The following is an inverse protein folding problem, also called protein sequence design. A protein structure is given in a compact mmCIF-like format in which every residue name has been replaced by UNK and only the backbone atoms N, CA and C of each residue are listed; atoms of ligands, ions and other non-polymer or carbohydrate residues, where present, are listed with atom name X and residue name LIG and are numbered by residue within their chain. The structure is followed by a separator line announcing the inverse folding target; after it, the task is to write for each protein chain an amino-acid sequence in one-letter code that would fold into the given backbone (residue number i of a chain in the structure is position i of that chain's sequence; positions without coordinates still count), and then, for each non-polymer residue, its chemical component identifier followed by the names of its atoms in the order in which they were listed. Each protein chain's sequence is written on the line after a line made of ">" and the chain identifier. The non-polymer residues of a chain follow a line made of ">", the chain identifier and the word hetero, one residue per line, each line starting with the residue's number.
data_IF_136409365497
#
_entry.id   IF_136409365497
#
_cell.length_a   1.000
_cell.length_b   1.000
_cell.length_c   1.000
_cell.angle_alpha   90.00
_cell.angle_beta   90.00
_cell.angle_gamma   90.00
#
_symmetry.space_group_name_H-M   'P 1'
#
loop_
_entity.id
_entity.type
_entity.pdbx_description
1 polymer ?
#
# COMPACT_ATOMS: atom_id res chain seq x y z
N UNK A 1 16.73 63.63 25.85
CA UNK A 1 17.54 63.24 24.86
C UNK A 1 18.31 61.80 25.34
N UNK A 2 17.89 61.06 25.04
CA UNK A 2 17.70 59.56 24.95
C UNK A 2 19.01 59.16 23.84
N UNK A 3 20.28 58.54 24.56
CA UNK A 3 20.65 57.95 23.14
C UNK A 3 20.58 56.87 23.10
N UNK A 4 20.34 56.55 22.09
CA UNK A 4 20.76 54.89 20.97
C UNK A 4 21.36 54.23 21.13
N UNK A 5 21.57 53.17 21.79
CA UNK A 5 22.85 51.78 21.54
C UNK A 5 22.56 51.51 20.23
N UNK A 6 23.81 50.93 19.73
CA UNK A 6 23.35 50.22 18.05
C UNK A 6 23.56 48.96 18.29
N UNK A 7 23.01 48.49 18.11
CA UNK A 7 22.67 47.00 18.18
C UNK A 7 23.80 46.41 16.89
N UNK A 8 24.61 45.31 17.63
CA UNK A 8 25.35 44.85 16.94
C UNK A 8 24.76 43.46 16.44
N UNK A 9 24.23 43.55 15.12
CA UNK A 9 24.10 42.59 14.46
C UNK A 9 25.26 41.37 14.35
N UNK A 10 25.09 40.13 14.61
CA UNK A 10 26.10 38.94 14.13
C UNK A 10 25.50 38.61 12.67
N UNK A 11 26.50 39.05 11.24
CA UNK A 11 25.54 38.03 9.82
C UNK A 11 26.20 36.85 10.42
N UNK A 12 25.87 35.88 10.17
CA UNK A 12 26.18 34.12 10.20
C UNK A 12 26.28 34.11 8.87
N UNK A 13 27.22 33.95 7.79
CA UNK A 13 27.13 33.49 6.53
C UNK A 13 27.30 32.18 6.31
N UNK A 14 26.10 30.98 6.06
CA UNK A 14 25.92 29.62 6.02
C UNK A 14 26.50 29.93 4.72
N UNK A 15 27.32 29.20 4.53
CA UNK A 15 28.24 28.92 3.33
C UNK A 15 28.17 27.19 3.77
N UNK A 16 27.22 26.41 2.84
CA UNK A 16 26.98 25.51 2.04
C UNK A 16 27.62 24.76 1.41
N UNK A 17 28.90 24.56 1.73
CA UNK A 17 29.62 23.73 1.06
C UNK A 17 29.15 22.37 0.78
N UNK A 18 28.01 22.53 -0.84
CA UNK A 18 27.65 21.33 -1.52
C UNK A 18 28.96 20.39 -1.66
N UNK A 19 29.10 19.35 -0.49
CA UNK A 19 29.72 18.84 -0.79
C UNK A 19 29.24 17.66 -1.83
N UNK A 20 29.49 17.72 -3.20
CA UNK A 20 29.09 16.45 -4.02
C UNK A 20 29.67 14.76 -3.78
N UNK A 21 29.46 14.96 -2.46
CA UNK A 21 28.69 13.57 -2.56
C UNK A 21 27.77 13.04 -3.51
N UNK A 22 28.60 11.77 -4.57
CA UNK A 22 28.02 11.61 -5.84
C UNK A 22 26.95 10.48 -5.07
N UNK A 23 25.96 11.28 -4.60
CA UNK A 23 24.52 10.40 -4.03
C UNK A 23 24.03 9.82 -5.29
N UNK A 24 24.62 8.52 -5.23
CA UNK A 24 23.78 7.97 -6.50
C UNK A 24 22.41 7.41 -5.91
N UNK A 25 21.35 8.30 -6.82
CA UNK A 25 20.13 7.77 -6.36
C UNK A 25 19.71 6.37 -6.73
N UNK A 26 19.13 5.54 -5.98
CA UNK A 26 18.57 4.27 -6.92
C UNK A 26 17.73 4.39 -7.94
N UNK A 27 18.33 3.61 -8.87
CA UNK A 27 17.32 3.43 -9.83
C UNK A 27 15.80 2.99 -9.30
N UNK A 28 15.01 3.59 -9.47
CA UNK A 28 13.29 3.39 -8.96
C UNK A 28 12.69 2.38 -10.29
N UNK A 29 12.41 1.38 -9.86
CA UNK A 29 10.53 0.76 -10.67
C UNK A 29 9.69 0.51 -10.07
N UNK A 30 8.75 0.53 -10.70
CA UNK A 30 7.70 -0.49 -10.56
C UNK A 30 6.77 -1.75 -10.97
N UNK A 31 6.10 -2.94 -10.53
CA UNK A 31 5.74 -3.71 -11.44
C UNK A 31 4.11 -3.80 -10.30
N UNK A 32 3.24 -4.35 -11.06
CA UNK A 32 2.14 -4.84 -10.43
C UNK A 32 2.51 -6.31 -9.90
N UNK A 33 1.95 -6.57 -8.62
CA UNK A 33 2.18 -7.79 -8.44
C UNK A 33 1.25 -8.27 -9.64
N UNK A 34 0.54 -9.81 -9.19
CA UNK A 34 0.27 -10.83 -10.26
C UNK A 34 0.89 -11.02 -11.34
N UNK A 35 1.53 -10.36 -11.70
CA UNK A 35 1.99 -10.77 -13.05
C UNK A 35 2.75 -11.95 -13.45
N UNK A 36 2.39 -12.14 -14.70
CA UNK A 36 3.01 -13.26 -15.14
C UNK A 36 4.61 -13.29 -15.20
N UNK A 37 5.16 -14.53 -14.58
CA UNK A 37 6.63 -14.83 -14.54
C UNK A 37 6.92 -14.66 -16.12
N UNK A 38 8.10 -14.37 -16.43
CA UNK A 38 8.85 -13.85 -18.06
C UNK A 38 8.33 -12.29 -18.22
N UNK A 39 6.98 -11.50 -17.59
CA UNK A 39 7.08 -10.45 -17.66
C UNK A 39 8.45 -9.27 -17.30
N UNK A 40 8.36 -8.03 -18.50
CA UNK A 40 9.45 -7.11 -17.76
C UNK A 40 8.86 -6.28 -17.35
N UNK A 41 9.74 -5.89 -16.02
CA UNK A 41 9.79 -5.55 -15.06
C UNK A 41 10.44 -3.76 -15.87
N UNK A 42 11.52 -3.93 -16.42
CA UNK A 42 12.06 -2.58 -16.67
C UNK A 42 13.23 -2.80 -17.78
N UNK A 43 13.89 -1.98 -18.35
CA UNK A 43 14.95 -1.42 -18.85
C UNK A 43 15.93 -0.33 -18.45
N UNK A 44 17.54 -1.06 -17.74
CA UNK A 44 18.09 -0.36 -17.35
C UNK A 44 19.59 0.25 -18.27
N UNK A 45 19.29 0.01 -19.50
CA UNK A 45 20.33 0.28 -20.27
C UNK A 45 20.52 1.93 -20.26
N UNK A 46 19.34 2.50 -20.31
CA UNK A 46 19.28 4.14 -20.39
C UNK A 46 20.00 4.53 -18.69
N UNK A 47 19.53 4.47 -17.86
CA UNK A 47 20.06 4.38 -16.82
C UNK A 47 20.82 3.89 -16.32
N UNK A 48 21.36 3.28 -16.55
CA UNK A 48 22.91 2.76 -16.68
C UNK A 48 23.89 3.40 -17.82
N UNK A 49 23.36 3.96 -18.69
CA UNK A 49 24.21 5.30 -19.74
C UNK A 49 25.17 3.88 -20.64
N UNK A 50 24.91 2.81 -20.94
CA UNK A 50 25.60 1.90 -21.34
C UNK A 50 24.48 1.16 -22.35
N UNK A 51 25.22 0.52 -23.48
CA UNK A 51 24.48 -0.63 -24.55
C UNK A 51 24.98 -2.05 -24.03
N UNK A 52 24.26 -2.67 -25.04
CA UNK A 52 24.14 -4.20 -24.87
C UNK A 52 25.57 -4.98 -24.63
N UNK A 53 25.92 -4.26 -25.46
CA UNK A 53 27.40 -5.10 -25.93
C UNK A 53 28.30 -4.94 -24.43
N UNK A 54 28.13 -3.67 -24.15
CA UNK A 54 29.07 -3.36 -23.25
C UNK A 54 28.18 -4.32 -21.65
N UNK A 55 26.94 -3.85 -21.52
CA UNK A 55 26.65 -4.81 -20.46
C UNK A 55 26.79 -6.31 -20.49
N UNK A 56 26.86 -6.77 -21.61
CA UNK A 56 27.19 -8.39 -21.44
C UNK A 56 28.76 -8.28 -21.38
N UNK A 57 29.53 -7.61 -21.89
CA UNK A 57 31.17 -7.54 -21.77
C UNK A 57 31.38 -7.54 -20.26
N UNK A 58 30.85 -6.81 -19.78
CA UNK A 58 30.96 -6.23 -18.01
C UNK A 58 29.83 -7.13 -17.24
N UNK A 59 29.77 -8.84 -17.82
CA UNK A 59 28.99 -9.43 -17.10
C UNK A 59 28.50 -9.37 -16.04
N UNK A 60 27.25 -8.06 -16.11
CA UNK A 60 26.16 -7.86 -15.65
C UNK A 60 25.23 -8.64 -14.84
N UNK A 61 24.86 -8.47 -13.77
CA UNK A 61 24.43 -9.37 -12.73
C UNK A 61 23.50 -8.43 -11.74
N UNK A 62 22.03 -8.77 -11.90
CA UNK A 62 21.19 -8.61 -10.48
C UNK A 62 21.37 -9.42 -9.36
N UNK A 63 22.05 -8.72 -8.21
CA UNK A 63 22.16 -9.31 -6.86
C UNK A 63 20.84 -8.71 -5.90
N UNK A 64 19.83 -9.48 -5.48
CA UNK A 64 19.01 -8.78 -4.72
C UNK A 64 19.73 -9.65 -2.92
N UNK A 65 19.32 -8.91 -1.96
CA UNK A 65 19.65 -8.46 -0.86
C UNK A 65 19.29 -9.36 -0.35
N UNK A 66 17.76 -9.83 -0.32
CA UNK A 66 16.83 -10.16 0.47
C UNK A 66 16.48 -11.95 -0.22
N UNK A 67 16.20 -12.81 0.53
CA UNK A 67 15.81 -14.39 0.53
C UNK A 67 14.51 -13.96 -0.66
N UNK A 68 15.09 -14.75 -1.83
CA UNK A 68 14.27 -14.60 -3.18
C UNK A 68 14.71 -14.05 -4.28
N UNK A 69 14.99 -14.67 -4.86
CA UNK A 69 15.23 -13.97 -6.72
C UNK A 69 14.25 -13.63 -7.16
N UNK A 70 13.41 -12.55 -7.29
CA UNK A 70 12.00 -12.95 -7.99
C UNK A 70 12.36 -12.03 -8.94
N UNK A 71 13.49 -11.47 -9.46
CA UNK A 71 13.90 -10.43 -10.35
C UNK A 71 15.54 -11.23 -11.09
N UNK A 72 15.09 -11.35 -12.52
CA UNK A 72 16.68 -11.89 -13.24
C UNK A 72 16.97 -10.32 -14.49
N UNK A 73 18.32 -9.93 -14.40
CA UNK A 73 18.74 -9.00 -15.71
C UNK A 73 19.03 -9.89 -16.72
N UNK A 74 18.53 -9.88 -17.99
CA UNK A 74 19.06 -10.27 -19.18
C UNK A 74 19.81 -9.51 -19.74
N UNK A 75 21.30 -10.02 -19.70
CA UNK A 75 22.59 -9.46 -20.10
C UNK A 75 22.35 -8.87 -21.80
N UNK A 76 21.81 -9.96 -22.18
CA UNK A 76 21.47 -9.45 -23.86
C UNK A 76 20.27 -8.46 -24.66
N UNK A 77 19.40 -8.07 -23.51
CA UNK A 77 18.36 -7.20 -23.78
C UNK A 77 18.16 -5.98 -22.91
N UNK A 78 19.15 -6.07 -21.47
CA UNK A 78 19.61 -5.17 -20.20
C UNK A 78 17.64 -5.25 -19.64
N UNK A 79 16.80 -6.00 -20.11
CA UNK A 79 15.75 -6.46 -19.38
C UNK A 79 15.48 -7.05 -17.64
N UNK A 80 15.15 -5.74 -16.70
CA UNK A 80 14.87 -6.97 -15.53
C UNK A 80 13.36 -7.90 -16.03
N UNK A 81 13.53 -9.26 -15.73
CA UNK A 81 12.58 -9.98 -15.78
C UNK A 81 11.93 -10.21 -14.57
N UNK A 82 10.28 -10.49 -14.40
CA UNK A 82 10.01 -11.49 -12.99
C UNK A 82 10.03 -12.64 -13.39
N UNK A 83 10.79 -13.39 -12.29
CA UNK A 83 10.71 -14.56 -12.37
C UNK A 83 9.81 -15.73 -11.96
N UNK A 84 9.26 -15.32 -10.81
CA UNK A 84 7.84 -15.84 -10.53
C UNK A 84 7.09 -15.00 -10.15
N UNK A 85 6.31 -15.32 -10.12
CA UNK A 85 4.39 -14.18 -9.60
C UNK A 85 5.10 -13.40 -8.35
N UNK A 86 4.69 -12.79 -7.73
CA UNK A 86 5.16 -11.90 -7.04
C UNK A 86 3.52 -11.63 -6.12
N UNK A 87 3.37 -12.42 -5.11
CA UNK A 87 2.07 -11.72 -4.12
C UNK A 87 2.52 -10.93 -3.08
N UNK A 88 2.27 -9.30 -2.75
CA UNK A 88 2.90 -8.27 -2.43
C UNK A 88 2.00 -8.55 -0.14
N UNK A 89 0.77 -9.40 -0.39
CA UNK A 89 0.52 -9.98 0.83
C UNK A 89 1.14 -10.89 1.36
N UNK A 90 2.02 -11.37 0.70
CA UNK A 90 3.13 -13.04 1.12
C UNK A 90 4.19 -12.43 1.54
N UNK A 91 4.62 -11.66 0.33
CA UNK A 91 6.16 -10.23 0.54
C UNK A 91 6.18 -9.60 1.53
N UNK A 92 5.46 -8.74 1.63
CA UNK A 92 5.47 -7.80 2.44
C UNK A 92 4.63 -7.50 3.22
N UNK A 93 3.30 -8.37 3.68
CA UNK A 93 2.65 -8.46 4.81
C UNK A 93 1.34 -6.84 4.76
N UNK A 94 1.73 -6.32 6.13
CA UNK A 94 1.12 -4.80 6.30
C UNK A 94 2.32 -3.58 5.61
N UNK A 95 3.40 -4.14 5.19
CA UNK A 95 4.38 -3.33 4.96
C UNK A 95 3.51 -2.31 3.90
N UNK A 96 3.76 -1.28 3.52
CA UNK A 96 3.30 0.06 2.55
C UNK A 96 3.99 1.04 2.54
N UNK A 97 4.71 1.82 1.79
CA UNK A 97 5.05 0.87 0.10
C UNK A 97 5.85 -1.09 0.31
N UNK A 98 5.49 -1.66 -0.77
CA UNK A 98 6.21 -2.81 -0.64
C UNK A 98 7.00 -2.38 -1.47
N UNK A 99 8.49 -2.10 -0.91
CA UNK A 99 9.57 -2.17 -1.76
C UNK A 99 10.97 -3.03 -1.51
N UNK A 100 11.30 -3.75 -2.38
CA UNK A 100 12.44 -4.54 -2.92
C UNK A 100 13.51 -4.10 -3.44
N UNK A 101 14.60 -4.06 -2.77
CA UNK A 101 16.10 -3.81 -2.83
C UNK A 101 16.78 -4.83 -3.77
N UNK A 102 17.52 -4.73 -4.83
CA UNK A 102 18.37 -4.81 -5.63
C UNK A 102 19.87 -4.28 -6.12
N UNK A 103 20.63 -4.63 -6.65
CA UNK A 103 22.13 -3.99 -6.83
C UNK A 103 22.01 -4.65 -8.14
N UNK A 104 22.73 -3.84 -9.15
CA UNK A 104 23.50 -4.51 -10.71
C UNK A 104 24.76 -4.42 -9.88
N UNK A 105 25.35 -5.51 -10.28
CA UNK A 105 26.86 -5.26 -10.53
C UNK A 105 27.82 -5.08 -11.81
N UNK A 106 28.54 -4.66 -12.03
CA UNK A 106 28.88 -4.48 -13.79
C UNK A 106 30.51 -4.99 -13.09
N UNK A 107 31.01 -5.66 -13.78
CA UNK A 107 32.47 -6.09 -13.58
C UNK A 107 33.68 -5.17 -14.47
N UNK A 108 34.71 -5.17 -14.26
CA UNK A 108 36.26 -4.34 -14.76
C UNK A 108 35.37 -3.72 -15.15
N UNK A 109 35.49 -2.23 -14.53
CA UNK A 109 35.73 -2.12 -13.55
C UNK A 109 34.72 -2.46 -12.33
N UNK A 110 34.49 -2.99 -11.12
CA UNK A 110 33.49 -3.42 -10.38
C UNK A 110 32.58 -1.87 -10.02
N UNK A 111 31.45 -1.74 -10.13
CA UNK A 111 30.30 -0.79 -10.29
C UNK A 111 29.28 -1.49 -9.55
N UNK A 112 28.72 -0.87 -8.60
CA UNK A 112 27.31 -1.43 -7.57
C UNK A 112 26.43 -0.23 -8.03
N UNK A 113 25.08 -0.42 -8.88
CA UNK A 113 23.75 0.37 -8.85
C UNK A 113 22.89 0.43 -8.33
N UNK A 114 22.68 0.49 -7.32
CA UNK A 114 21.11 0.31 -6.09
C UNK A 114 19.64 0.24 -7.14
N UNK A 115 19.15 -0.74 -7.19
CA UNK A 115 17.83 -0.48 -7.46
C UNK A 115 16.52 -0.81 -6.48
N UNK A 116 15.43 0.11 -6.85
CA UNK A 116 14.49 -0.29 -5.70
C UNK A 116 13.14 -0.70 -6.81
N UNK A 117 12.27 -1.66 -6.67
CA UNK A 117 11.00 -2.34 -7.10
C UNK A 117 10.20 -2.51 -6.16
N UNK A 118 9.17 -0.85 -6.83
CA UNK A 118 8.32 -1.29 -5.71
C UNK A 118 6.78 -2.31 -6.12
N UNK A 119 6.68 -2.94 -5.67
CA UNK A 119 5.73 -3.94 -6.07
C UNK A 119 4.34 -2.89 -5.93
N UNK A 120 3.50 -2.68 -6.75
CA UNK A 120 2.28 -2.40 -6.75
C UNK A 120 1.15 -3.26 -6.57
N UNK A 121 0.08 -2.62 -5.40
CA UNK A 121 -0.66 -3.70 -5.34
C UNK A 121 -2.48 -3.18 -6.87
N UNK A 122 -2.53 -4.72 -6.66
CA UNK A 122 -3.60 -5.22 -7.22
C UNK A 122 -4.94 -5.91 -6.59
N UNK A 123 -6.36 -5.16 -6.72
CA UNK A 123 -7.11 -5.70 -5.94
C UNK A 123 -7.41 -7.08 -6.43
N UNK A 124 -6.97 -8.02 -5.51
CA UNK A 124 -6.82 -9.50 -5.56
C UNK A 124 -7.28 -10.02 -4.80
N UNK A 125 -7.69 -9.50 -3.51
CA UNK A 125 -8.64 -10.15 -2.17
C UNK A 125 -9.51 -9.27 -2.14
N UNK A 126 -10.39 -9.71 -1.88
CA UNK A 126 -12.02 -9.58 -1.47
C UNK A 126 -12.29 -9.29 -0.09
N UNK A 127 -12.83 -7.98 0.44
CA UNK A 127 -13.39 -8.36 1.90
C UNK A 127 -13.84 -9.28 2.75
N UNK A 128 -13.46 -9.87 4.18
CA UNK A 128 -13.71 -10.74 4.31
C UNK A 128 -14.57 -10.34 6.00
N UNK A 129 -15.56 -10.87 6.25
CA UNK A 129 -15.58 -11.26 8.43
C UNK A 129 -15.64 -11.99 8.83
N UNK A 130 -14.98 -12.39 9.96
CA UNK A 130 -14.40 -13.15 10.54
C UNK A 130 -15.28 -14.41 10.81
N UNK A 131 -16.87 -13.74 11.17
CA UNK A 131 -18.30 -14.88 11.44
C UNK A 131 -18.60 -14.35 10.13
N UNK A 132 -19.76 -15.68 9.76
CA UNK A 132 -20.96 -15.30 8.38
C UNK A 132 -22.25 -14.91 8.99
N UNK A 133 -22.24 -14.76 10.63
CA UNK A 133 -23.29 -14.56 10.95
C UNK A 133 -23.04 -13.78 12.11
N UNK A 134 -24.20 -12.11 12.49
CA UNK A 134 -23.98 -11.80 14.04
C UNK A 134 -25.93 -11.77 14.39
N UNK A 135 -25.31 -12.40 16.11
CA UNK A 135 -26.50 -12.51 16.31
C UNK A 135 -26.78 -11.09 17.22
N UNK A 136 -28.11 -9.94 16.79
CA UNK A 136 -28.39 -8.59 17.58
C UNK A 136 -29.10 -9.23 18.57
N UNK A 137 -29.29 -9.25 20.04
CA UNK A 137 -30.63 -8.72 20.88
C UNK A 137 -31.26 -7.69 21.35
N UNK A 138 -31.94 -6.92 20.79
CA UNK A 138 -32.28 -5.54 20.21
C UNK A 138 -33.67 -5.64 21.43
N UNK A 139 -33.78 -5.01 22.69
CA UNK A 139 -35.00 -4.79 23.54
C UNK A 139 -35.58 -3.66 22.60
N UNK A 140 -37.25 -3.52 22.61
CA UNK A 140 -38.08 -3.39 21.93
C UNK A 140 -38.17 -1.90 21.97
N UNK A 141 -38.05 -1.64 23.43
CA UNK A 141 -37.75 -0.55 24.35
C UNK A 141 -36.71 0.55 24.06
N UNK A 142 -35.67 -0.07 23.00
CA UNK A 142 -34.42 0.63 22.50
C UNK A 142 -34.80 1.82 21.92
N UNK A 143 -34.30 3.24 22.41
CA UNK A 143 -34.60 4.13 21.66
C UNK A 143 -33.91 4.55 20.02
N UNK A 144 -35.23 5.29 19.23
CA UNK A 144 -34.05 5.69 17.87
C UNK A 144 -33.29 6.28 17.79
N UNK A 145 -32.30 6.26 16.96
CA UNK A 145 -31.05 6.40 17.00
C UNK A 145 -29.92 5.86 17.58
N UNK A 146 -30.33 5.00 18.59
CA UNK A 146 -29.00 3.96 19.29
C UNK A 146 -28.49 2.91 18.15
N UNK A 147 -27.14 3.30 18.69
CA UNK A 147 -25.98 2.85 17.89
C UNK A 147 -25.73 1.21 18.23
N UNK A 148 -25.28 0.49 17.27
CA UNK A 148 -24.73 -0.96 17.99
C UNK A 148 -23.95 -1.47 16.47
N UNK A 149 -22.32 -1.69 17.72
CA UNK A 149 -20.77 -1.95 16.47
C UNK A 149 -21.28 -2.99 15.94
N UNK A 150 -20.96 -3.26 14.77
CA UNK A 150 -20.97 -4.26 13.19
C UNK A 150 -19.29 -4.35 13.57
N UNK A 151 -19.02 -6.02 13.33
CA UNK A 151 -17.95 -6.51 13.14
C UNK A 151 -17.07 -5.51 11.76
N UNK A 152 -16.32 -5.12 12.01
CA UNK A 152 -15.38 -4.52 10.55
C UNK A 152 -14.47 -5.44 10.03
N UNK A 153 -15.12 -5.65 8.36
CA UNK A 153 -14.20 -6.43 7.21
C UNK A 153 -12.65 -6.34 7.33
N UNK A 154 -11.68 -7.20 6.81
CA UNK A 154 -10.43 -7.37 6.82
C UNK A 154 -10.26 -7.83 5.18
N UNK A 155 -9.62 -7.54 4.79
CA UNK A 155 -8.80 -6.77 3.08
C UNK A 155 -7.17 -6.77 3.41
N UNK A 156 -6.99 -7.74 2.52
CA UNK A 156 -5.42 -7.84 2.83
C UNK A 156 -4.70 -6.38 1.45
N UNK A 157 -5.46 -5.65 0.58
CA UNK A 157 -5.01 -5.15 -0.03
C UNK A 157 -4.83 -3.88 0.32
N UNK A 158 -4.31 -2.96 -0.48
CA UNK A 158 -3.99 -1.76 0.40
C UNK A 158 -4.28 -0.42 -0.36
N UNK A 159 -3.87 0.91 0.14
CA UNK A 159 -4.03 2.10 -0.16
C UNK A 159 -5.66 1.71 -0.97
N UNK A 160 -5.98 2.42 -2.44
CA UNK A 160 -6.82 2.48 -3.21
C UNK A 160 -7.89 0.71 -3.35
N UNK A 161 -7.58 -0.16 -3.18
CA UNK A 161 -7.78 -1.02 -3.22
C UNK A 161 -8.84 -1.93 -2.02
N UNK A 162 -8.02 -1.18 -0.80
CA UNK A 162 -8.87 -1.59 0.48
C UNK A 162 -10.04 -1.24 0.77
N UNK A 163 -11.17 -1.94 1.75
CA UNK A 163 -12.44 -1.39 2.48
C UNK A 163 -12.73 -0.03 1.57
N UNK A 164 -13.68 0.04 1.05
CA UNK A 164 -14.02 1.67 1.10
C UNK A 164 -15.98 2.00 2.02
N UNK A 165 -16.33 0.71 1.63
CA UNK A 165 -17.79 1.12 1.81
C UNK A 165 -18.58 -0.11 2.69
N UNK A 166 -19.42 0.06 3.75
CA UNK A 166 -20.45 -0.74 4.28
C UNK A 166 -22.03 -0.77 3.41
N UNK A 167 -22.32 -1.73 3.12
CA UNK A 167 -23.90 -2.07 2.56
C UNK A 167 -24.80 -2.72 2.98
N UNK A 168 -26.45 -2.10 3.61
CA UNK A 168 -27.17 -3.18 4.26
C UNK A 168 -28.30 -3.47 3.21
N UNK A 169 -28.41 -4.70 3.84
CA UNK A 169 -30.13 -4.67 2.54
C UNK A 169 -31.05 -3.94 3.22
N UNK A 170 -31.57 -3.32 2.16
CA UNK A 170 -32.53 -2.45 2.09
C UNK A 170 -33.90 -2.90 3.32
N UNK A 171 -34.40 -1.94 4.32
CA UNK A 171 -35.12 -2.29 5.43
C UNK A 171 -35.32 -0.40 6.19
N UNK A 172 -36.48 -0.86 6.73
CA UNK A 172 -37.01 0.37 7.08
C UNK A 172 -36.66 1.09 8.92
N UNK A 173 -35.95 -0.21 9.39
CA UNK A 173 -35.91 -0.25 10.76
C UNK A 173 -34.31 0.11 11.06
N UNK A 174 -33.25 0.00 10.19
CA UNK A 174 -31.98 -0.11 10.77
C UNK A 174 -31.50 0.69 9.29
N UNK A 175 -30.38 1.38 10.35
CA UNK A 175 -29.58 2.11 8.41
C UNK A 175 -27.83 1.90 9.24
N UNK A 176 -27.08 2.43 8.13
CA UNK A 176 -25.76 1.85 8.33
C UNK A 176 -24.70 3.33 8.95
N UNK A 177 -24.85 4.05 9.93
CA UNK A 177 -23.47 5.00 10.33
C UNK A 177 -21.56 4.51 9.79
N UNK A 178 -21.58 5.03 8.35
CA UNK A 178 -20.09 4.36 8.53
C UNK A 178 -19.22 5.42 9.02
N UNK A 179 -18.38 5.06 9.79
CA UNK A 179 -17.39 6.05 9.93
C UNK A 179 -15.80 5.48 9.66
N UNK A 180 -14.84 6.64 9.73
CA UNK A 180 -13.55 6.67 8.90
C UNK A 180 -12.55 7.02 10.00
N UNK A 181 -11.84 5.82 10.46
CA UNK A 181 -10.61 6.29 11.54
C UNK A 181 -9.42 7.10 10.95
N UNK A 182 -8.30 7.50 11.88
CA UNK A 182 -7.41 8.09 11.08
C UNK A 182 -6.19 7.35 10.40
N UNK A 183 -6.63 6.28 10.28
CA UNK A 183 -5.51 5.20 9.85
C UNK A 183 -6.32 5.33 8.45
N UNK A 184 -7.17 6.11 7.86
CA UNK A 184 -7.84 5.74 6.59
C UNK A 184 -9.05 4.02 6.95
N UNK A 185 -8.41 3.39 7.57
CA UNK A 185 -9.94 2.17 8.11
C UNK A 185 -11.26 2.65 8.26
N UNK A 186 -12.14 1.95 7.88
CA UNK A 186 -13.69 1.79 7.97
C UNK A 186 -14.47 0.69 8.58
N UNK A 187 -15.38 1.30 9.56
CA UNK A 187 -16.28 0.39 10.07
C UNK A 187 -17.54 1.21 10.19
N UNK A 188 -18.19 0.08 10.65
CA UNK A 188 -19.58 0.44 10.74
C UNK A 188 -20.29 0.28 11.87
N UNK A 189 -21.68 1.02 12.35
CA UNK A 189 -22.37 1.34 13.49
C UNK A 189 -24.33 0.63 12.60
N UNK A 190 -24.40 -0.38 13.25
CA UNK A 190 -26.07 -0.58 12.71
C UNK A 190 -26.78 0.58 13.92
N UNK A 191 -27.92 1.28 13.22
CA UNK A 191 -28.66 2.71 13.81
C UNK A 191 -30.15 2.60 13.52
N UNK A 192 -30.48 1.83 15.05
CA UNK A 192 -32.19 2.25 14.75
C UNK A 192 -32.79 3.02 14.40
N UNK A 193 -34.11 3.26 13.29
CA UNK A 193 -34.49 4.73 12.56
C UNK A 193 -35.76 4.10 13.19
N UNK A 194 -36.34 3.18 13.44
CA UNK A 194 -37.66 2.96 14.02
C UNK A 194 -38.26 2.59 14.98
N UNK A 195 -38.99 2.34 15.92
CA UNK A 195 -39.50 2.15 17.12
C UNK A 195 -39.80 0.08 16.31
N UNK A 196 -39.12 -0.71 17.56
CA UNK A 196 -39.21 -2.24 17.43
C UNK A 196 -40.43 -2.58 17.96
N UNK A 197 -41.20 -3.68 17.61
CA UNK A 197 -42.32 -4.14 18.11
C UNK A 197 -42.09 -5.45 17.87
N UNK A 198 -42.17 -6.33 18.77
CA UNK A 198 -41.90 -7.70 19.00
C UNK A 198 -42.94 -8.86 18.72
N UNK A 199 -44.12 -8.15 19.05
CA UNK A 199 -45.24 -8.62 18.53
C UNK A 199 -45.85 -8.74 17.14
N UNK A 200 -45.02 -7.16 16.14
CA UNK A 200 -45.78 -7.26 15.14
C UNK A 200 -44.34 -7.83 13.95
N UNK A 201 -43.26 -7.64 14.49
CA UNK A 201 -41.65 -8.27 13.54
C UNK A 201 -40.89 -8.67 14.63
N UNK A 202 -40.79 -9.89 15.24
CA UNK A 202 -40.17 -10.74 16.08
C UNK A 202 -38.51 -10.86 15.58
N UNK A 203 -38.15 -11.14 14.73
CA UNK A 203 -36.90 -11.14 14.18
C UNK A 203 -36.80 -10.60 12.48
N UNK A 204 -35.31 -9.69 12.57
CA UNK A 204 -34.83 -9.37 11.26
C UNK A 204 -33.57 -10.29 10.78
N UNK A 205 -33.81 -10.03 9.41
CA UNK A 205 -32.52 -11.09 9.01
C UNK A 205 -31.66 -9.88 8.04
N UNK A 206 -30.90 -9.35 7.75
CA UNK A 206 -30.30 -8.18 7.45
C UNK A 206 -29.06 -8.85 6.63
N UNK A 207 -28.40 -8.51 5.86
CA UNK A 207 -27.68 -8.72 5.49
C UNK A 207 -26.58 -7.53 5.44
N UNK A 208 -25.09 -7.61 5.82
CA UNK A 208 -24.36 -6.56 5.71
C UNK A 208 -23.07 -6.88 4.55
N UNK A 209 -22.91 -5.99 3.78
CA UNK A 209 -21.96 -6.09 3.12
C UNK A 209 -20.79 -5.36 2.92
N UNK A 210 -19.63 -5.68 2.94
CA UNK A 210 -18.48 -4.40 2.98
C UNK A 210 -17.77 -4.96 1.59
N UNK A 211 -17.08 -3.42 0.75
CA UNK A 211 -17.35 -3.31 -0.74
C UNK A 211 -15.65 -2.65 -0.12
N UNK A 212 -14.64 -3.26 -1.35
CA UNK A 212 -13.61 -2.69 -1.62
C UNK A 212 -13.51 -1.96 -2.76
N UNK A 213 -12.00 -1.05 -3.25
CA UNK A 213 -12.08 -0.37 -4.20
C UNK A 213 -11.72 -0.16 -5.59
N UNK A 214 -11.92 -1.81 -5.60
CA UNK A 214 -11.72 -2.03 -7.50
C UNK A 214 -12.91 -2.69 -8.09
#
# INVERSE_FOLDING_TARGET
>A
MEASRPSRQVVLFFISLCSSGMWCEPFCYSVPEEKKAGSIVANVLKDLKIDVKELSARRAQLISKTSGQNFQLDPHSGNIILRDKIDREALCGLSDPCTLFSEILLENPLQFFKIEVQVEDVNDNSPTFSKNQFLFEIPEQTPINAHFPLETAHDLDKGKNAIRNYILSPNEYFKLDVQSQNNGKKYAELVLAKPLDREVIPQFILTLEAVDGG
#
